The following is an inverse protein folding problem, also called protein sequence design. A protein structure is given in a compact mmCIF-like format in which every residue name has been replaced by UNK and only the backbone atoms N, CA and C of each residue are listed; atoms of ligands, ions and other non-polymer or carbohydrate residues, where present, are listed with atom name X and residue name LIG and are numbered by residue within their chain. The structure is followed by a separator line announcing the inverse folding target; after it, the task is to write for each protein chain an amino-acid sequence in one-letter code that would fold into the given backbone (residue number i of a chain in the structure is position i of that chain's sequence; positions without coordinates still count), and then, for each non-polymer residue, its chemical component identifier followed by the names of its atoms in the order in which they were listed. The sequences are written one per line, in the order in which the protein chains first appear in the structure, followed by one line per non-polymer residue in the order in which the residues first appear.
data_IF_686746925759
#
_entry.id   IF_686746925759
#
_cell.length_a   1.000
_cell.length_b   1.000
_cell.length_c   1.000
_cell.angle_alpha   90.00
_cell.angle_beta   90.00
_cell.angle_gamma   90.00
#
_symmetry.space_group_name_H-M   'P 1'
#
loop_
_entity.id
_entity.type
_entity.pdbx_description
1 polymer ?
#
# COMPACT_ATOMS: atom_id res chain seq x y z
N UNK A 1 -13.40 21.32 3.96
CA UNK A 1 -12.10 20.59 3.47
C UNK A 1 -12.89 19.67 2.33
N UNK A 2 -12.51 20.37 0.70
CA UNK A 2 -13.20 19.84 -0.35
C UNK A 2 -12.46 17.94 -0.41
N UNK A 3 -13.40 17.45 -0.49
CA UNK A 3 -13.48 15.64 -0.39
C UNK A 3 -13.36 15.62 -2.22
N UNK A 4 -12.80 15.92 -2.74
CA UNK A 4 -12.91 16.18 -3.95
C UNK A 4 -11.14 15.54 -4.03
N UNK A 5 -10.55 17.02 -3.43
CA UNK A 5 -9.05 17.00 -3.40
C UNK A 5 -8.54 15.55 -2.53
N UNK A 6 -9.28 14.84 -2.14
CA UNK A 6 -8.80 14.07 -1.37
C UNK A 6 -8.49 12.26 -2.39
N UNK A 7 -9.87 12.36 -3.04
CA UNK A 7 -9.87 11.37 -4.39
C UNK A 7 -8.96 11.35 -5.04
N UNK A 8 -8.36 12.93 -5.54
CA UNK A 8 -7.26 13.18 -6.17
C UNK A 8 -5.87 12.51 -5.83
N UNK A 9 -5.59 12.69 -4.83
CA UNK A 9 -4.54 12.51 -3.99
C UNK A 9 -4.25 11.28 -4.05
N UNK A 10 -5.64 10.59 -3.53
CA UNK A 10 -5.09 9.38 -3.09
C UNK A 10 -5.11 8.06 -4.74
N UNK A 11 -6.02 8.51 -5.33
CA UNK A 11 -5.83 8.43 -7.17
C UNK A 11 -4.28 8.62 -7.76
N UNK A 12 -3.49 9.25 -7.21
CA UNK A 12 -2.02 9.87 -7.68
C UNK A 12 -1.43 9.38 -7.01
N UNK A 13 -1.21 8.19 -5.44
CA UNK A 13 -0.23 7.57 -5.07
C UNK A 13 -1.23 6.15 -5.58
N UNK A 14 -2.30 5.77 -5.87
CA UNK A 14 -2.68 4.36 -6.19
C UNK A 14 -1.73 4.46 -7.41
N UNK A 15 -1.89 5.12 -8.56
CA UNK A 15 -1.04 5.27 -9.89
C UNK A 15 0.50 5.07 -9.75
N UNK A 16 0.61 6.01 -8.79
CA UNK A 16 2.72 5.95 -8.69
C UNK A 16 2.82 4.55 -8.06
N UNK A 17 2.24 4.01 -7.54
CA UNK A 17 2.07 2.73 -6.38
C UNK A 17 2.27 1.47 -7.76
N UNK A 18 1.67 1.56 -8.49
CA UNK A 18 1.55 0.70 -9.52
C UNK A 18 2.27 0.54 -10.78
N UNK A 19 3.04 1.70 -10.83
CA UNK A 19 4.56 2.08 -11.80
C UNK A 19 5.43 1.52 -11.19
N UNK A 20 5.83 0.68 -10.04
CA UNK A 20 6.65 -0.08 -9.21
C UNK A 20 7.06 -1.33 -9.72
N UNK A 21 8.23 -1.61 -10.07
CA UNK A 21 8.64 -2.96 -10.00
C UNK A 21 7.95 -3.92 -9.05
N UNK A 22 7.74 -5.28 -9.45
CA UNK A 22 6.51 -5.98 -8.87
C UNK A 22 7.36 -6.51 -7.46
N UNK A 23 8.46 -6.53 -7.20
CA UNK A 23 9.45 -6.94 -5.95
C UNK A 23 9.66 -5.86 -5.17
N UNK A 24 8.64 -5.29 -4.69
CA UNK A 24 8.81 -3.15 -3.71
C UNK A 24 8.29 -4.24 -2.36
N UNK A 25 9.46 -4.70 -1.94
CA UNK A 25 8.76 -4.90 0.34
C UNK A 25 7.99 -4.24 0.90
N UNK A 26 7.69 -2.70 0.80
CA UNK A 26 7.17 -2.71 1.35
C UNK A 26 5.74 -1.84 0.55
N UNK A 27 5.21 -2.46 -0.55
CA UNK A 27 3.50 -1.93 -0.65
C UNK A 27 3.37 -3.79 -1.70
N UNK A 28 2.08 -3.90 -0.78
CA UNK A 28 1.49 -5.06 -1.16
C UNK A 28 0.43 -4.81 -1.69
N UNK A 29 -0.19 -5.84 -3.03
CA UNK A 29 -1.71 -5.65 -3.39
C UNK A 29 -2.36 -6.77 -3.11
N UNK A 30 -3.90 -6.91 -2.70
CA UNK A 30 -4.05 -7.73 -3.01
C UNK A 30 -5.23 -7.97 -3.56
N UNK A 31 -6.40 -8.72 -3.83
CA UNK A 31 -7.40 -8.65 -4.35
C UNK A 31 -8.73 -8.73 -3.39
N UNK A 32 -9.64 -9.53 -2.83
CA UNK A 32 -10.32 -9.44 -1.63
C UNK A 32 -10.15 -9.66 -0.64
N UNK A 33 -8.96 -10.42 0.35
CA UNK A 33 -8.41 -11.17 1.61
C UNK A 33 -8.45 -9.93 2.67
N UNK A 34 -9.59 -10.19 3.59
CA UNK A 34 -9.64 -9.33 4.73
C UNK A 34 -9.70 -10.32 5.67
N UNK A 35 -8.76 -10.94 6.49
CA UNK A 35 -8.36 -11.53 7.73
C UNK A 35 -7.54 -10.42 8.59
N UNK A 36 -8.29 -10.18 9.91
CA UNK A 36 -7.53 -9.00 10.76
C UNK A 36 -6.30 -9.72 11.00
N UNK A 37 -5.90 -10.70 11.79
CA UNK A 37 -4.74 -11.12 12.01
C UNK A 37 -3.76 -11.13 10.74
N UNK A 38 -4.18 -11.45 9.49
CA UNK A 38 -2.97 -11.46 8.28
C UNK A 38 -3.05 -10.01 8.05
N UNK A 39 -3.88 -8.97 8.20
CA UNK A 39 -3.48 -7.75 8.21
C UNK A 39 -2.92 -6.92 8.85
N UNK A 40 -2.55 -7.52 10.69
CA UNK A 40 -2.07 -7.01 11.30
C UNK A 40 -0.50 -7.80 11.16
N UNK A 41 -0.20 -9.07 10.47
CA UNK A 41 0.82 -9.30 10.05
C UNK A 41 1.61 -8.31 9.11
N UNK A 42 1.15 -8.34 7.83
CA UNK A 42 1.46 -7.48 6.62
C UNK A 42 1.84 -5.92 7.46
N UNK A 43 0.71 -5.38 8.08
CA UNK A 43 1.47 -4.10 8.86
C UNK A 43 2.54 -4.00 9.09
N UNK A 44 2.61 -4.95 10.09
CA UNK A 44 3.98 -5.23 10.67
C UNK A 44 5.11 -5.71 9.91
N UNK A 45 4.87 -6.25 9.10
CA UNK A 45 6.13 -6.45 7.92
C UNK A 45 6.17 -5.67 6.82
N UNK A 46 5.10 -4.73 6.19
CA UNK A 46 5.64 -3.39 5.45
C UNK A 46 6.00 -2.26 6.02
N UNK A 47 5.49 -2.06 7.51
CA UNK A 47 6.54 -1.15 8.28
C UNK A 47 8.20 -1.25 8.20
N UNK A 48 8.20 -2.65 8.77
CA UNK A 48 9.93 -3.03 9.00
C UNK A 48 10.48 -3.04 7.75
N UNK A 49 10.07 -2.91 6.44
CA UNK A 49 10.49 -3.00 5.16
C UNK A 49 10.62 -1.96 4.51
N UNK A 50 9.51 -0.66 5.02
CA UNK A 50 9.52 0.50 4.62
C UNK A 50 10.72 1.08 5.88
N UNK A 51 10.88 0.99 6.71
CA UNK A 51 11.61 1.55 7.77
C UNK A 51 13.37 0.97 6.99
N UNK A 52 13.71 0.17 6.83
CA UNK A 52 14.60 -0.93 6.43
C UNK A 52 14.78 0.19 5.12
N UNK A 53 14.74 0.35 4.22
CA UNK A 53 14.83 0.84 2.94
C UNK A 53 14.64 2.08 3.29
N UNK A 54 14.07 2.95 4.43
CA UNK A 54 14.27 4.37 4.13
C UNK A 54 13.16 5.23 3.86
N UNK A 55 12.02 4.33 3.81
CA UNK A 55 10.84 4.63 3.20
C UNK A 55 9.98 5.33 4.28
N UNK A 56 9.35 6.43 4.27
CA UNK A 56 8.55 7.37 5.33
C UNK A 56 6.73 6.63 5.76
N UNK A 57 6.84 5.40 4.87
CA UNK A 57 5.37 5.12 4.55
C UNK A 57 5.50 3.49 3.68
N UNK A 58 4.50 2.79 4.46
CA UNK A 58 4.19 1.52 3.61
C UNK A 58 2.95 1.50 2.86
N UNK A 59 2.28 0.82 2.60
CA UNK A 59 1.36 0.33 1.97
C UNK A 59 0.44 -0.65 1.64
N UNK A 60 -0.79 -0.94 2.11
CA UNK A 60 -1.43 -2.05 1.64
C UNK A 60 -2.76 -2.18 0.90
N UNK A 61 -3.16 -2.61 -0.38
CA UNK A 61 -3.88 -2.04 -1.41
C UNK A 61 -4.50 -2.88 -1.40
N UNK A 62 -5.71 -2.95 -1.66
CA UNK A 62 -7.11 -3.92 -2.16
C UNK A 62 -7.74 -3.46 -3.29
N UNK A 63 -8.48 -4.32 -4.25
CA UNK A 63 -8.95 -4.43 -5.49
C UNK A 63 -8.07 -4.62 -7.00
N UNK A 64 -6.52 -4.71 -6.48
CA UNK A 64 -5.52 -4.82 -7.19
C UNK A 64 -5.06 -6.12 -7.30
N UNK A 65 -5.17 -6.98 -8.82
CA UNK A 65 -4.62 -8.30 -8.96
C UNK A 65 -3.45 -7.63 -9.36
N UNK A 66 -2.02 -8.42 -8.84
CA UNK A 66 -0.89 -8.70 -8.94
C UNK A 66 -0.80 -9.20 -10.71
#
# INVERSE_FOLDING_TARGET
MNPDRYLEYYCSIVQELRRLPTETEWVEFKHNKVNAEEIGQYLSALSNSAALVGKIKAYLIWGIED
#
